data_IF_870502323339
#
_entry.id   IF_870502323339
#
_cell.length_a   1.000
_cell.length_b   1.000
_cell.length_c   1.000
_cell.angle_alpha   90.00
_cell.angle_beta   90.00
_cell.angle_gamma   90.00
#
_symmetry.space_group_name_H-M   'P 1'
#
loop_
_entity.id
_entity.type
_entity.pdbx_description
1 polymer ?
#
# COMPACT_ATOMS: atom_id res chain seq x y z
N UNK A 1 9.19 -27.27 15.70
CA UNK A 1 8.40 -25.79 15.13
C UNK A 1 9.49 -24.81 15.30
N UNK A 2 10.41 -24.13 14.33
CA UNK A 2 12.12 -23.91 14.53
C UNK A 2 11.22 -22.14 14.80
N UNK A 3 11.06 -21.10 16.30
CA UNK A 3 10.59 -19.93 15.56
C UNK A 3 11.49 -18.92 15.03
N UNK A 4 12.64 -19.49 14.21
CA UNK A 4 13.13 -18.77 13.09
C UNK A 4 12.43 -18.59 11.72
N UNK A 5 11.73 -20.26 11.49
CA UNK A 5 10.49 -19.85 10.77
C UNK A 5 9.08 -19.16 10.99
N UNK A 6 8.50 -18.93 12.35
CA UNK A 6 7.34 -17.80 12.48
C UNK A 6 8.27 -15.99 12.18
N UNK A 7 9.07 -16.02 12.52
CA UNK A 7 9.76 -14.86 12.48
C UNK A 7 9.76 -14.43 11.26
N UNK A 8 10.42 -15.64 10.11
CA UNK A 8 10.43 -15.34 9.01
C UNK A 8 8.83 -15.16 8.00
N UNK A 9 7.97 -15.88 8.42
CA UNK A 9 6.80 -15.54 7.82
C UNK A 9 5.72 -14.09 8.32
N UNK A 10 6.25 -13.63 9.28
CA UNK A 10 6.12 -12.73 9.73
C UNK A 10 6.58 -11.67 9.04
N UNK A 11 8.48 -11.45 8.63
CA UNK A 11 8.93 -10.10 7.73
C UNK A 11 8.05 -10.40 6.06
N UNK A 12 8.09 -11.62 5.77
CA UNK A 12 7.66 -11.66 4.19
C UNK A 12 5.96 -11.12 4.29
N UNK A 13 5.46 -11.47 5.38
CA UNK A 13 4.13 -10.70 5.51
C UNK A 13 3.68 -9.30 5.61
N UNK A 14 4.80 -8.57 6.24
CA UNK A 14 4.90 -7.24 6.57
C UNK A 14 5.66 -6.58 5.25
N UNK A 15 6.48 -7.36 4.65
CA UNK A 15 7.65 -6.62 3.01
C UNK A 15 6.41 -6.77 1.82
N UNK A 16 5.33 -7.72 1.92
CA UNK A 16 4.46 -8.30 1.01
C UNK A 16 3.72 -6.74 1.31
N UNK A 17 2.71 -6.90 2.48
CA UNK A 17 1.87 -5.91 2.92
C UNK A 17 2.04 -4.33 2.26
N UNK A 18 3.32 -4.27 2.56
CA UNK A 18 4.28 -2.87 2.63
C UNK A 18 4.71 -2.65 0.86
N UNK A 19 4.82 -3.75 0.30
CA UNK A 19 5.00 -3.80 -0.96
C UNK A 19 3.66 -3.02 -2.44
N UNK A 20 2.53 -4.11 -1.42
CA UNK A 20 1.72 -3.76 -2.02
C UNK A 20 0.67 -2.33 -1.85
N UNK A 21 0.72 -2.18 -0.60
CA UNK A 21 0.53 -0.38 -0.10
C UNK A 21 1.49 0.56 -0.91
N UNK A 22 2.45 0.59 -1.19
CA UNK A 22 3.34 1.53 -1.28
C UNK A 22 3.35 2.30 -1.96
N UNK A 23 2.55 1.77 -3.59
CA UNK A 23 2.37 2.56 -4.78
C UNK A 23 1.12 3.76 -4.60
N UNK A 24 0.31 3.50 -3.72
CA UNK A 24 -1.14 4.10 -2.93
C UNK A 24 -0.68 5.13 -2.17
N UNK A 25 0.19 4.50 -1.24
CA UNK A 25 0.89 5.91 0.04
C UNK A 25 1.62 6.53 -1.02
N UNK A 26 2.85 6.07 -1.57
CA UNK A 26 3.41 7.31 -2.37
C UNK A 26 2.76 8.19 -3.50
N UNK A 27 1.93 7.76 -4.06
CA UNK A 27 1.20 8.77 -5.24
C UNK A 27 0.62 9.56 -4.58
N UNK A 28 -0.90 9.15 -2.86
CA UNK A 28 -1.31 9.89 -1.97
C UNK A 28 -0.51 11.11 -1.29
N UNK A 29 0.72 10.60 -0.57
CA UNK A 29 1.46 11.53 0.17
C UNK A 29 2.05 12.27 -1.05
N UNK A 30 2.46 12.05 -2.54
CA UNK A 30 3.02 13.23 -3.17
C UNK A 30 2.13 14.38 -3.37
N UNK A 31 0.92 13.82 -3.97
CA UNK A 31 -0.25 14.99 -4.37
C UNK A 31 -0.63 15.71 -2.84
N UNK A 32 -0.82 15.26 -1.61
CA UNK A 32 -0.64 15.44 -0.17
C UNK A 32 0.04 16.58 0.13
N UNK A 33 1.16 16.79 -0.54
CA UNK A 33 2.25 17.51 -0.13
C UNK A 33 2.45 18.25 -1.38
N UNK A 34 1.76 18.44 -2.36
CA UNK A 34 1.79 19.08 -3.40
C UNK A 34 0.81 20.16 -3.02
N UNK A 35 -0.32 19.52 -2.09
CA UNK A 35 -1.66 21.03 -2.01
C UNK A 35 -0.90 21.35 -0.92
N UNK A 36 -0.52 21.01 0.35
CA UNK A 36 -0.54 21.87 1.39
C UNK A 36 0.69 22.56 0.93
N UNK A 37 1.96 22.34 -0.08
CA UNK A 37 2.15 23.53 -0.44
C UNK A 37 1.16 24.81 -0.66
N UNK A 38 0.45 24.17 -1.81
CA UNK A 38 -0.59 25.06 -2.77
C UNK A 38 -1.61 25.88 -1.42
N UNK A 39 -1.87 24.87 -1.23
CA UNK A 39 -2.89 25.71 0.77
C UNK A 39 -2.18 27.14 1.29
N UNK A 40 -0.92 26.57 1.70
CA UNK A 40 0.21 27.74 2.57
C UNK A 40 0.32 28.56 1.78
N UNK A 41 0.66 28.92 0.04
CA UNK A 41 1.06 29.64 -0.42
C UNK A 41 -0.52 30.94 -0.89
N UNK A 42 -1.65 30.25 -1.26
CA UNK A 42 -2.72 30.84 -1.36
C UNK A 42 -3.59 31.20 -0.02
N UNK A 43 -3.11 30.96 1.30
CA UNK A 43 -3.52 31.01 2.41
C UNK A 43 -5.22 30.34 2.21
N UNK A 44 -5.72 29.86 1.82
CA UNK A 44 -6.67 28.66 1.66
C UNK A 44 -6.56 27.38 1.89
N UNK A 45 -7.22 27.04 3.80
CA UNK A 45 -7.34 26.31 4.32
C UNK A 45 -8.40 25.28 4.43
N UNK A 46 -9.41 25.32 3.34
CA UNK A 46 -10.43 24.54 2.78
C UNK A 46 -10.05 22.75 2.95
N UNK A 47 -10.76 22.56 3.91
CA UNK A 47 -10.62 20.97 4.17
C UNK A 47 -10.97 20.10 3.41
N UNK A 48 -11.82 20.55 2.54
CA UNK A 48 -12.77 19.84 1.23
C UNK A 48 -11.17 20.08 0.21
N UNK A 49 -10.65 20.75 0.19
CA UNK A 49 -9.51 21.19 -1.47
C UNK A 49 -8.38 19.96 -1.09
N UNK A 50 -8.40 19.70 0.25
CA UNK A 50 -7.19 18.65 0.52
C UNK A 50 -8.23 17.45 0.47
N UNK A 51 -9.10 17.17 0.45
CA UNK A 51 -9.74 15.74 0.33
C UNK A 51 -10.08 15.27 -0.82
N UNK A 52 -10.65 15.68 -1.55
CA UNK A 52 -11.40 15.23 -2.81
C UNK A 52 -9.98 14.73 -3.89
N UNK A 53 -8.93 15.72 -3.96
CA UNK A 53 -7.98 15.34 -5.27
C UNK A 53 -6.98 14.56 -4.61
N UNK A 54 -6.96 13.90 -3.25
CA UNK A 54 -6.49 12.69 -2.49
C UNK A 54 -7.42 11.66 -2.73
N UNK A 55 -8.15 11.32 -2.78
CA UNK A 55 -9.25 10.81 -2.86
C UNK A 55 -9.44 10.26 -4.22
N UNK A 56 -9.47 11.10 -5.22
CA UNK A 56 -9.08 10.74 -6.68
C UNK A 56 -8.17 10.64 -7.17
N UNK A 57 -6.62 10.75 -6.10
CA UNK A 57 -5.70 10.19 -6.40
C UNK A 57 -5.35 8.51 -6.07
N UNK A 58 -6.01 7.99 -4.55
CA UNK A 58 -5.97 7.24 -4.36
C UNK A 58 -6.76 6.30 -5.21
N UNK A 59 -7.79 6.34 -6.03
CA UNK A 59 -8.86 5.61 -6.57
C UNK A 59 -8.05 5.61 -8.17
N UNK A 60 -7.25 6.55 -9.02
CA UNK A 60 -6.64 6.68 -9.76
C UNK A 60 -5.02 5.63 -9.47
N UNK A 61 -4.59 5.27 -8.11
CA UNK A 61 -4.06 4.26 -8.20
C UNK A 61 -4.38 3.15 -7.94
N UNK A 62 -5.73 2.88 -7.19
CA UNK A 62 -6.28 1.66 -6.93
C UNK A 62 -6.34 1.15 -9.22
N UNK A 63 -7.20 1.74 -9.27
CA UNK A 63 -7.25 1.52 -11.10
C UNK A 63 -5.76 0.80 -11.99
N UNK A 64 -4.98 1.79 -11.47
CA UNK A 64 -3.83 1.22 -12.53
C UNK A 64 -2.55 0.41 -11.90
N UNK A 65 -2.54 0.21 -10.20
CA UNK A 65 -1.65 -0.72 -9.52
C UNK A 65 -3.02 -2.18 -9.03
N UNK A 66 -3.95 -1.91 -9.33
CA UNK A 66 -5.12 -2.85 -8.54
C UNK A 66 -4.53 -4.22 -9.38
N UNK A 67 -4.31 -4.59 -10.63
CA UNK A 67 -4.08 -5.58 -11.22
C UNK A 67 -2.52 -6.60 -10.52
N UNK A 68 -1.20 -5.51 -10.54
CA UNK A 68 -0.85 -5.75 -9.51
C UNK A 68 -0.58 -6.31 -8.58
N UNK A 69 -1.27 -5.13 -7.53
CA UNK A 69 -1.62 -5.71 -6.18
C UNK A 69 -2.36 -6.63 -5.52
N UNK A 70 -3.11 -6.98 -6.94
CA UNK A 70 -3.98 -8.38 -6.64
C UNK A 70 -2.89 -9.92 -6.79
N UNK A 71 -2.40 -9.48 -8.04
CA UNK A 71 -0.94 -10.32 -8.44
C UNK A 71 -0.56 -10.83 -6.90
N UNK A 72 0.26 -9.71 -6.56
CA UNK A 72 0.65 -9.75 -5.65
C UNK A 72 0.66 -10.43 -4.29
N UNK A 73 -0.47 -10.06 -3.78
CA UNK A 73 -1.59 -10.71 -3.24
C UNK A 73 -1.82 -12.59 -3.19
N UNK A 74 -1.98 -12.72 -4.14
CA UNK A 74 -2.56 -13.88 -4.53
C UNK A 74 -1.53 -14.75 -4.91
N UNK A 75 0.08 -14.47 -4.82
CA UNK A 75 1.34 -15.08 -5.55
C UNK A 75 1.62 -15.25 -3.85
N UNK A 76 1.46 -14.17 -2.82
CA UNK A 76 1.85 -14.66 -1.29
C UNK A 76 0.78 -15.71 -0.77
N UNK A 77 -0.47 -15.45 -1.38
CA UNK A 77 -1.67 -16.94 -0.17
C UNK A 77 -0.82 -17.74 -1.19
N UNK A 78 -0.91 -18.27 -1.83
CA UNK A 78 -0.37 -19.47 -3.05
C UNK A 78 1.01 -19.95 -2.19
N UNK A 79 2.20 -19.03 -2.21
CA UNK A 79 3.60 -19.50 -1.50
C UNK A 79 2.88 -19.81 -0.09
N UNK A 80 2.15 -19.07 0.77
CA UNK A 80 1.71 -19.85 1.90
C UNK A 80 1.00 -21.09 2.35
N UNK A 81 0.62 -21.39 1.18
CA UNK A 81 -0.53 -22.66 0.99
C UNK A 81 0.23 -23.08 0.70
N UNK A 82 1.37 -23.32 0.00
CA UNK A 82 2.15 -24.49 -0.92
C UNK A 82 3.30 -24.55 0.22
N UNK A 83 3.61 -23.83 1.60
CA UNK A 83 4.53 -23.83 2.50
C UNK A 83 4.00 -24.62 3.75
N UNK A 84 2.14 -24.78 3.93
CA UNK A 84 1.92 -25.64 5.29
C UNK A 84 2.29 -27.18 4.92
N UNK A 85 2.57 -27.74 3.56
CA UNK A 85 2.72 -29.06 4.35
C UNK A 85 3.93 -29.39 4.34
N UNK A 86 5.15 -28.62 3.99
CA UNK A 86 6.71 -28.17 4.57
C UNK A 86 6.74 -28.23 6.14
N UNK A 87 5.73 -27.75 6.90
CA UNK A 87 5.95 -27.67 8.33
C UNK A 87 5.36 -28.50 8.95
N UNK A 88 4.95 -29.38 8.68
CA UNK A 88 4.56 -30.85 9.53
C UNK A 88 5.83 -31.78 9.20
#
# INVERSE_FOLDING_TARGET
>A
MHPDMALHMMADLFLTGLLVCAPVLGLTMLVGLLISVVQVITQVQEMTLTFIPKLLTAGAALIFFGPWMLRKLTQFAIQLWSAIPSMF
#
